data_IF_164865729831
#
_entry.id   IF_164865729831
#
_cell.length_a   1.000
_cell.length_b   1.000
_cell.length_c   1.000
_cell.angle_alpha   90.00
_cell.angle_beta   90.00
_cell.angle_gamma   90.00
#
_symmetry.space_group_name_H-M   'P 1'
#
loop_
_entity.id
_entity.type
_entity.pdbx_description
1 polymer ?
#
# COMPACT_ATOMS: atom_id res chain seq x y z
N UNK A 1 -8.48 8.13 -13.26
CA UNK A 1 -7.74 9.04 -15.04
C UNK A 1 -6.33 8.67 -14.57
N UNK A 2 -6.24 8.50 -16.13
CA UNK A 2 -4.39 8.74 -16.61
C UNK A 2 -3.65 9.76 -16.03
N UNK A 3 -2.36 9.44 -15.30
CA UNK A 3 -1.39 10.28 -15.05
C UNK A 3 -0.68 10.59 -15.94
N UNK A 4 -0.10 9.71 -16.65
CA UNK A 4 1.48 9.90 -17.54
C UNK A 4 1.36 8.39 -18.35
N UNK A 5 2.30 8.53 -19.48
CA UNK A 5 2.62 7.16 -20.52
C UNK A 5 4.12 7.60 -20.68
N UNK A 6 4.74 6.28 -20.08
CA UNK A 6 6.22 6.22 -20.47
C UNK A 6 6.23 5.55 -22.33
N UNK A 7 7.33 5.94 -22.24
CA UNK A 7 7.49 5.37 -23.46
C UNK A 7 7.70 3.43 -23.64
N UNK A 8 6.24 3.08 -24.60
CA UNK A 8 6.00 2.13 -24.60
C UNK A 8 6.35 0.77 -26.01
N UNK A 9 7.32 1.76 -26.27
CA UNK A 9 8.02 0.99 -27.76
C UNK A 9 9.00 0.01 -27.11
N UNK A 10 9.89 -0.28 -26.21
CA UNK A 10 10.64 -1.40 -26.02
C UNK A 10 9.82 -2.53 -25.42
N UNK A 11 8.74 -1.79 -24.45
CA UNK A 11 7.95 -2.99 -23.65
C UNK A 11 7.08 -3.92 -24.92
N UNK A 12 6.53 -2.64 -25.95
CA UNK A 12 5.85 -3.60 -27.26
C UNK A 12 6.38 -4.44 -27.62
N UNK A 13 7.58 -3.78 -28.14
CA UNK A 13 8.82 -5.16 -29.15
C UNK A 13 8.70 -6.20 -28.40
N UNK A 14 8.75 -6.46 -26.53
CA UNK A 14 9.18 -7.43 -25.84
C UNK A 14 8.00 -8.36 -25.88
N UNK A 15 6.50 -7.80 -25.54
CA UNK A 15 5.73 -8.51 -25.94
C UNK A 15 5.42 -9.12 -27.30
N UNK A 16 5.51 -8.29 -28.07
CA UNK A 16 5.15 -9.44 -29.72
C UNK A 16 6.66 -10.16 -29.57
N UNK A 17 7.42 -10.13 -28.86
CA UNK A 17 8.46 -11.37 -28.51
C UNK A 17 8.52 -12.47 -27.89
N UNK A 18 8.26 -12.49 -26.97
CA UNK A 18 7.14 -13.27 -26.10
C UNK A 18 5.91 -13.68 -26.81
N UNK A 19 5.04 -13.30 -27.27
CA UNK A 19 4.10 -13.71 -28.02
C UNK A 19 4.52 -15.12 -29.27
N UNK A 20 5.29 -14.39 -30.15
CA UNK A 20 6.05 -15.27 -30.89
C UNK A 20 6.76 -16.67 -30.48
N UNK A 21 7.36 -16.49 -29.19
CA UNK A 21 8.02 -17.43 -28.69
C UNK A 21 6.96 -18.10 -28.16
N UNK A 22 5.72 -18.12 -27.78
CA UNK A 22 4.49 -18.91 -27.06
C UNK A 22 3.84 -19.64 -28.13
N UNK A 23 3.81 -19.30 -29.54
CA UNK A 23 3.45 -19.73 -30.51
C UNK A 23 4.27 -20.52 -31.14
N UNK A 24 5.80 -20.67 -31.25
CA UNK A 24 6.37 -21.47 -31.25
C UNK A 24 6.45 -22.76 -30.62
N UNK A 25 6.36 -22.57 -29.31
CA UNK A 25 6.19 -23.63 -27.93
C UNK A 25 5.02 -24.68 -28.11
N UNK A 26 3.92 -23.81 -28.91
CA UNK A 26 2.70 -24.61 -29.23
C UNK A 26 2.34 -25.15 -30.25
N UNK A 27 3.26 -24.95 -31.14
CA UNK A 27 3.51 -25.69 -32.53
C UNK A 27 4.60 -26.95 -32.17
N UNK A 28 5.44 -26.38 -31.20
CA UNK A 28 6.53 -28.31 -30.68
C UNK A 28 5.50 -29.01 -29.71
N UNK A 29 4.66 -28.45 -29.05
CA UNK A 29 3.85 -29.06 -28.30
C UNK A 29 3.20 -29.83 -28.73
N UNK A 30 2.28 -29.43 -30.06
CA UNK A 30 1.06 -30.05 -31.12
C UNK A 30 2.04 -30.55 -31.96
N UNK A 31 2.92 -31.23 -32.36
CA UNK A 31 3.81 -31.80 -33.15
C UNK A 31 4.11 -32.53 -32.01
N UNK A 32 4.32 -32.73 -30.55
CA UNK A 32 4.54 -33.85 -29.81
C UNK A 32 3.38 -35.10 -29.36
N UNK A 33 2.11 -34.03 -29.38
CA UNK A 33 0.99 -34.12 -28.87
C UNK A 33 0.05 -35.17 -29.70
N UNK A 34 0.68 -34.98 -31.18
CA UNK A 34 -0.02 -35.95 -32.57
C UNK A 34 0.95 -36.92 -32.49
N UNK A 35 1.84 -36.76 -32.33
CA UNK A 35 3.17 -37.63 -32.28
C UNK A 35 2.89 -39.34 -31.25
N UNK A 36 2.79 -38.37 -29.76
CA UNK A 36 1.91 -39.58 -29.19
C UNK A 36 0.81 -39.93 -28.89
N UNK A 37 -0.29 -39.13 -29.78
CA UNK A 37 -1.41 -40.13 -29.73
C UNK A 37 -1.90 -40.87 -30.61
N UNK A 38 -0.72 -41.03 -31.85
CA UNK A 38 -0.22 -41.84 -33.18
C UNK A 38 0.22 -43.25 -32.35
N UNK A 39 1.34 -42.88 -31.88
CA UNK A 39 2.25 -43.82 -30.72
C UNK A 39 0.93 -44.97 -29.87
N UNK A 40 0.11 -43.89 -29.24
CA UNK A 40 -0.93 -44.80 -28.38
C UNK A 40 -1.99 -45.29 -29.24
N UNK A 41 -2.13 -45.18 -30.29
CA UNK A 41 -3.02 -45.83 -31.13
C UNK A 41 -2.60 -46.87 -31.60
N UNK A 42 -1.27 -47.04 -32.29
CA UNK A 42 -0.81 -48.17 -32.39
C UNK A 42 -0.11 -49.29 -31.25
N UNK A 43 -0.04 -49.12 -30.11
CA UNK A 43 0.07 -49.68 -29.19
C UNK A 43 -1.15 -50.49 -28.44
N UNK A 44 -2.83 -49.79 -28.73
CA UNK A 44 -3.81 -50.28 -28.48
C UNK A 44 -4.18 -51.47 -29.94
N UNK A 45 -3.83 -51.02 -31.36
CA UNK A 45 -4.46 -51.77 -32.27
C UNK A 45 -3.58 -52.45 -33.02
N UNK A 46 -1.88 -52.57 -32.60
CA UNK A 46 -1.14 -53.53 -33.18
C UNK A 46 -0.34 -53.76 -31.45
N UNK A 47 -0.39 -54.54 -30.99
CA UNK A 47 0.63 -54.90 -29.72
C UNK A 47 2.17 -55.16 -29.74
N UNK A 48 2.80 -54.50 -29.71
CA UNK A 48 4.03 -54.67 -30.24
C UNK A 48 4.72 -54.17 -31.79
N UNK A 49 3.84 -53.63 -32.00
CA UNK A 49 3.93 -52.41 -33.45
C UNK A 49 5.51 -51.34 -32.64
N UNK A 50 4.95 -50.66 -31.25
CA UNK A 50 6.26 -49.90 -30.96
C UNK A 50 6.73 -50.55 -29.95
N UNK A 51 8.06 -50.10 -29.55
CA UNK A 51 8.39 -50.73 -28.00
C UNK A 51 7.94 -49.87 -26.94
N UNK A 52 7.95 -50.52 -25.80
CA UNK A 52 7.23 -49.77 -24.38
C UNK A 52 8.47 -48.63 -24.58
N UNK A 53 9.70 -48.70 -24.67
CA UNK A 53 10.70 -47.40 -24.51
C UNK A 53 10.19 -46.30 -25.37
N UNK A 54 9.95 -46.36 -26.65
CA UNK A 54 9.40 -45.53 -28.00
C UNK A 54 8.24 -45.02 -27.41
N UNK A 55 7.32 -45.50 -26.89
CA UNK A 55 6.01 -44.79 -26.46
C UNK A 55 5.89 -44.18 -25.19
N UNK A 56 6.93 -44.56 -24.00
CA UNK A 56 7.33 -43.35 -23.41
C UNK A 56 7.91 -42.38 -23.35
N UNK A 57 9.04 -42.33 -24.16
CA UNK A 57 9.59 -41.44 -24.90
C UNK A 57 9.34 -40.58 -25.78
N UNK A 58 8.34 -40.96 -26.00
CA UNK A 58 7.07 -39.90 -26.95
C UNK A 58 6.29 -39.47 -25.87
N UNK A 59 5.76 -39.70 -24.78
CA UNK A 59 4.43 -39.59 -23.47
C UNK A 59 5.96 -38.21 -23.01
N UNK A 60 6.74 -38.91 -22.33
CA UNK A 60 7.57 -37.62 -21.35
C UNK A 60 8.25 -36.25 -22.73
N UNK A 61 8.42 -36.35 -23.99
CA UNK A 61 8.82 -35.65 -25.20
C UNK A 61 7.30 -34.60 -25.31
N UNK A 62 6.16 -35.18 -24.78
CA UNK A 62 4.65 -34.53 -24.48
C UNK A 62 4.89 -33.73 -23.38
N UNK A 63 4.96 -34.32 -22.19
CA UNK A 63 5.17 -33.54 -21.15
C UNK A 63 6.21 -32.37 -21.11
N UNK A 64 7.29 -32.50 -22.18
CA UNK A 64 8.16 -31.76 -21.60
C UNK A 64 8.13 -30.52 -22.89
N UNK A 65 7.07 -30.40 -23.64
CA UNK A 65 6.97 -29.43 -24.71
C UNK A 65 5.90 -28.94 -23.77
N UNK A 66 4.61 -29.53 -23.10
CA UNK A 66 3.85 -29.29 -22.37
C UNK A 66 4.05 -28.13 -21.30
N UNK A 67 5.18 -28.26 -20.79
CA UNK A 67 5.85 -27.85 -19.74
C UNK A 67 6.33 -26.33 -20.15
N UNK A 68 7.33 -26.65 -21.06
CA UNK A 68 7.59 -25.31 -22.56
C UNK A 68 6.66 -24.64 -22.95
N UNK A 69 5.91 -24.94 -22.88
CA UNK A 69 4.67 -23.71 -23.65
C UNK A 69 3.99 -22.86 -21.78
N UNK A 70 3.79 -23.88 -20.59
CA UNK A 70 3.40 -23.24 -19.44
C UNK A 70 5.06 -21.71 -19.19
N UNK A 71 6.07 -22.10 -19.27
CA UNK A 71 7.34 -21.13 -19.66
C UNK A 71 6.80 -19.97 -19.91
N UNK A 72 6.95 -20.20 -21.16
CA UNK A 72 7.04 -19.51 -22.38
C UNK A 72 5.26 -18.48 -22.56
N UNK A 73 4.37 -18.76 -21.96
CA UNK A 73 2.93 -18.20 -20.93
C UNK A 73 3.61 -17.36 -19.96
N UNK A 74 4.27 -18.02 -19.03
CA UNK A 74 4.88 -17.09 -18.14
C UNK A 74 5.27 -15.65 -18.63
N UNK A 75 6.59 -16.00 -19.69
CA UNK A 75 7.14 -14.90 -19.90
C UNK A 75 6.38 -13.85 -20.67
N UNK A 76 5.58 -14.50 -21.22
CA UNK A 76 4.42 -13.80 -22.19
C UNK A 76 3.83 -12.73 -21.02
N UNK A 77 2.88 -13.10 -20.26
CA UNK A 77 2.40 -12.75 -19.19
C UNK A 77 2.90 -11.02 -18.28
N UNK A 78 4.50 -11.71 -18.06
CA UNK A 78 5.37 -10.65 -17.92
C UNK A 78 5.47 -9.76 -18.47
N UNK A 79 5.60 -10.15 -19.71
CA UNK A 79 5.78 -9.15 -20.61
C UNK A 79 4.81 -8.06 -20.89
N UNK A 80 3.72 -8.85 -20.63
CA UNK A 80 2.21 -8.12 -20.76
C UNK A 80 2.00 -6.66 -19.73
N UNK A 81 2.18 -7.30 -18.53
CA UNK A 81 2.62 -6.88 -17.28
C UNK A 81 3.61 -5.77 -17.16
N UNK A 82 4.78 -5.66 -17.80
CA UNK A 82 5.45 -5.01 -18.15
C UNK A 82 4.93 -3.66 -19.20
N UNK A 83 4.65 -4.03 -20.18
CA UNK A 83 3.45 -2.77 -21.08
C UNK A 83 2.58 -2.44 -20.11
N UNK A 84 1.68 -3.19 -19.25
CA UNK A 84 0.23 -2.15 -18.83
C UNK A 84 1.01 -1.33 -17.83
N UNK A 85 2.51 -1.26 -17.10
CA UNK A 85 3.07 -0.49 -16.28
C UNK A 85 3.29 0.70 -16.86
N UNK A 86 3.73 0.69 -18.23
CA UNK A 86 3.92 2.23 -18.86
C UNK A 86 2.80 3.10 -18.90
N UNK A 87 1.44 2.48 -19.15
CA UNK A 87 0.20 3.57 -18.45
C UNK A 87 0.13 3.99 -17.17
N UNK A 88 0.84 4.88 -16.42
CA UNK A 88 0.59 4.84 -15.17
C UNK A 88 -0.89 5.55 -14.98
N UNK A 89 -1.91 4.93 -14.22
CA UNK A 89 -3.62 5.59 -13.68
C UNK A 89 -3.57 6.17 -12.62
N UNK A 90 -4.27 6.81 -11.98
CA UNK A 90 -4.32 7.26 -10.11
C UNK A 90 -4.87 6.29 -9.82
N UNK A 91 -4.33 5.54 -8.72
CA UNK A 91 -4.65 4.68 -8.07
C UNK A 91 -6.47 4.99 -6.86
N UNK A 92 -6.33 6.55 -6.52
CA UNK A 92 -7.39 6.93 -5.88
C UNK A 92 -7.87 8.19 -6.45
N UNK A 93 -8.52 8.37 -6.13
CA UNK A 93 -9.16 10.11 -6.27
C UNK A 93 -8.52 11.09 -5.62
N UNK A 94 -8.29 11.87 -5.90
CA UNK A 94 -7.44 13.21 -5.31
C UNK A 94 -6.63 14.27 -6.01
N UNK A 95 -5.94 15.02 -5.29
CA UNK A 95 -4.67 15.98 -6.37
C UNK A 95 -3.57 15.62 -5.91
N UNK A 96 -3.19 15.69 -7.80
CA UNK A 96 -1.44 16.05 -8.23
C UNK A 96 -0.89 17.18 -7.61
N UNK A 97 -0.14 17.11 -6.67
CA UNK A 97 0.99 17.87 -6.18
C UNK A 97 2.24 17.88 -6.38
N UNK A 98 2.67 18.99 -6.55
CA UNK A 98 4.72 18.96 -7.01
C UNK A 98 4.71 18.39 -8.78
N UNK A 99 3.78 18.67 -9.11
CA UNK A 99 4.25 17.64 -10.62
C UNK A 99 5.50 18.56 -11.42
N UNK A 100 6.55 18.08 -11.17
CA UNK A 100 8.10 18.86 -11.78
C UNK A 100 8.24 17.51 -13.18
N UNK A 101 7.40 16.61 -13.22
CA UNK A 101 7.24 16.15 -14.38
C UNK A 101 7.33 16.73 -15.86
N UNK A 102 8.19 16.33 -16.83
CA UNK A 102 7.76 17.24 -18.39
C UNK A 102 8.30 15.89 -18.82
N UNK A 103 7.54 15.92 -20.64
CA UNK A 103 7.61 15.36 -21.47
C UNK A 103 9.45 15.03 -21.91
N UNK A 104 10.11 14.16 -21.45
CA UNK A 104 11.52 13.56 -21.59
C UNK A 104 12.14 13.25 -20.48
N UNK A 105 11.03 13.60 -19.24
CA UNK A 105 12.19 13.43 -17.84
C UNK A 105 11.96 11.35 -17.92
N UNK A 106 13.55 11.40 -17.61
CA UNK A 106 13.84 9.94 -17.32
C UNK A 106 12.80 9.34 -16.10
N UNK A 107 12.42 8.39 -15.90
CA UNK A 107 11.84 7.75 -15.15
C UNK A 107 12.68 7.05 -14.54
N UNK A 108 13.03 6.13 -13.47
CA UNK A 108 13.84 5.65 -12.56
C UNK A 108 12.19 4.77 -11.59
N UNK A 109 12.75 3.26 -11.53
CA UNK A 109 11.77 2.59 -11.15
C UNK A 109 12.36 2.67 -9.43
N UNK A 110 10.91 3.08 -8.64
CA UNK A 110 10.91 3.03 -7.04
C UNK A 110 11.38 4.71 -6.74
N UNK A 111 11.92 5.24 -8.11
CA UNK A 111 11.49 7.38 -7.67
C UNK A 111 10.30 7.81 -8.02
N UNK A 112 10.03 8.72 -6.72
CA UNK A 112 8.29 8.99 -7.08
C UNK A 112 8.82 10.78 -8.16
N UNK A 113 7.60 10.26 -8.90
CA UNK A 113 7.84 11.37 -9.90
C UNK A 113 6.73 12.64 -9.35
N UNK A 114 5.65 11.90 -8.84
CA UNK A 114 4.30 12.96 -8.52
C UNK A 114 3.74 12.53 -7.11
N UNK A 115 3.16 13.16 -6.59
CA UNK A 115 2.47 12.98 -5.72
C UNK A 115 1.07 13.17 -5.28
N UNK A 116 0.36 12.50 -5.15
CA UNK A 116 -1.16 11.91 -5.10
C UNK A 116 -1.62 12.61 -4.09
N UNK A 117 -2.52 13.29 -3.34
CA UNK A 117 -2.76 13.29 -2.23
C UNK A 117 -4.43 12.76 -2.01
N UNK A 118 -4.78 11.62 -1.62
CA UNK A 118 -6.14 11.07 -1.69
C UNK A 118 -7.46 11.72 -1.18
N UNK A 119 -8.57 12.61 -1.62
CA UNK A 119 -9.55 13.41 -1.50
C UNK A 119 -10.00 12.74 -0.15
N UNK A 120 -10.07 11.30 0.22
CA UNK A 120 -10.69 11.04 0.80
C UNK A 120 -10.45 10.30 2.15
N UNK A 121 -8.67 10.44 2.08
CA UNK A 121 -8.19 10.54 3.68
C UNK A 121 -7.54 11.56 4.33
N UNK A 122 -8.29 12.42 4.07
CA UNK A 122 -8.10 13.78 5.24
C UNK A 122 -8.87 13.36 6.71
N UNK A 123 -7.35 13.53 7.05
CA UNK A 123 -7.78 13.62 8.92
C UNK A 123 -6.71 14.36 9.52
N UNK A 124 -7.16 14.68 10.81
CA UNK A 124 -6.35 16.34 11.23
C UNK A 124 -5.30 14.94 12.64
N UNK A 125 -4.34 14.98 12.49
CA UNK A 125 -3.59 15.12 13.81
C UNK A 125 -3.38 15.98 14.75
N UNK A 126 -4.04 15.25 15.81
CA UNK A 126 -3.97 16.75 16.63
C UNK A 126 -2.82 15.68 17.94
N UNK A 127 -2.01 17.00 18.81
CA UNK A 127 -0.80 16.59 19.83
C UNK A 127 -1.07 17.09 20.81
N UNK A 128 -1.73 16.44 21.56
CA UNK A 128 -2.29 16.95 23.28
C UNK A 128 -1.13 16.30 23.88
N UNK A 129 -1.06 17.52 25.56
CA UNK A 129 -0.38 17.29 26.08
C UNK A 129 -0.74 15.61 27.12
N UNK A 130 0.09 14.82 27.34
CA UNK A 130 0.20 13.95 28.29
C UNK A 130 -1.40 14.12 29.58
N UNK A 131 -0.95 15.16 30.28
CA UNK A 131 -2.56 15.29 31.22
C UNK A 131 -3.74 15.98 30.50
N UNK A 132 -3.99 15.62 29.13
CA UNK A 132 -5.03 16.33 28.58
C UNK A 132 -5.57 14.66 27.83
N UNK A 133 -5.09 13.94 27.94
CA UNK A 133 -5.75 13.01 27.51
C UNK A 133 -6.35 11.70 28.29
N UNK A 134 -6.54 12.07 29.29
CA UNK A 134 -6.37 10.51 30.43
C UNK A 134 -8.51 10.41 30.17
N UNK A 135 -9.05 11.28 29.85
CA UNK A 135 -9.92 11.76 29.51
C UNK A 135 -11.36 11.28 28.18
N UNK A 136 -9.88 11.15 27.06
CA UNK A 136 -10.13 11.23 25.45
C UNK A 136 -10.68 9.72 25.62
N UNK A 137 -11.31 9.70 24.57
CA UNK A 137 -12.18 8.23 24.47
C UNK A 137 -12.09 8.31 22.79
N UNK A 138 -12.05 7.12 22.02
CA UNK A 138 -12.48 6.90 20.71
C UNK A 138 -13.73 7.05 20.57
N UNK A 139 -14.28 7.74 19.41
CA UNK A 139 -15.89 8.07 19.47
C UNK A 139 -15.88 9.69 20.45
N UNK A 140 -15.23 9.80 21.38
CA UNK A 140 -15.89 11.34 21.20
C UNK A 140 -15.87 12.57 20.03
N UNK A 141 -16.76 13.31 20.40
CA UNK A 141 -16.86 14.37 19.28
C UNK A 141 -15.73 15.41 19.63
N UNK A 142 -15.29 16.35 18.48
CA UNK A 142 -14.35 17.49 18.37
C UNK A 142 -14.71 18.57 17.50
N UNK A 143 -14.21 19.46 17.79
CA UNK A 143 -14.56 20.86 17.06
C UNK A 143 -13.22 21.04 15.93
N UNK A 144 -12.90 21.09 14.77
CA UNK A 144 -11.90 21.26 13.86
C UNK A 144 -12.15 22.68 13.55
N UNK A 145 -11.02 23.88 13.97
CA UNK A 145 -10.90 25.16 13.16
C UNK A 145 -10.00 25.30 12.60
N UNK A 146 -9.85 25.23 11.00
CA UNK A 146 -9.10 25.55 10.30
C UNK A 146 -8.40 26.39 10.24
N UNK A 147 -7.21 27.36 10.43
CA UNK A 147 -6.58 28.54 10.08
C UNK A 147 -7.16 29.25 9.13
N UNK A 148 -7.17 28.40 8.04
CA UNK A 148 -7.80 28.97 6.59
C UNK A 148 -9.11 29.41 6.74
N UNK A 149 -9.97 28.26 7.64
CA UNK A 149 -10.88 29.01 7.55
C UNK A 149 -12.01 28.82 8.89
N UNK A 150 -11.15 30.11 9.44
CA UNK A 150 -11.70 30.43 11.10
C UNK A 150 -12.46 30.83 11.62
N UNK A 151 -13.94 31.01 10.46
CA UNK A 151 -15.15 31.52 11.36
C UNK A 151 -16.22 29.79 10.72
N UNK A 152 -15.52 29.02 10.22
CA UNK A 152 -16.07 27.61 9.75
C UNK A 152 -15.52 26.74 10.96
N UNK A 153 -15.80 26.13 12.55
CA UNK A 153 -15.68 25.40 12.45
C UNK A 153 -16.36 23.94 12.11
N UNK A 154 -15.53 22.96 12.08
CA UNK A 154 -16.09 21.52 11.37
C UNK A 154 -16.37 20.57 12.53
N UNK A 155 -17.28 19.89 12.61
CA UNK A 155 -17.31 18.47 13.17
C UNK A 155 -16.55 17.41 12.82
N UNK A 156 -16.30 16.41 13.73
CA UNK A 156 -15.03 15.52 13.81
C UNK A 156 -15.46 14.75 15.38
N UNK A 157 -14.70 13.55 14.39
CA UNK A 157 -14.66 12.17 16.04
C UNK A 157 -13.40 12.03 16.13
N UNK A 158 -13.26 11.48 17.61
CA UNK A 158 -11.63 10.71 17.89
C UNK A 158 -11.56 9.59 16.89
N UNK A 159 -11.28 9.00 16.06
CA UNK A 159 -10.91 8.17 15.94
C UNK A 159 -9.64 7.30 16.47
N UNK A 160 -8.63 7.63 17.22
CA UNK A 160 -7.67 6.68 17.84
C UNK A 160 -7.04 7.69 18.48
N UNK A 161 -6.47 7.36 19.38
CA UNK A 161 -5.49 7.94 20.30
C UNK A 161 -3.86 7.34 20.39
N UNK A 162 -2.87 7.72 20.50
CA UNK A 162 -1.36 7.02 20.34
C UNK A 162 -1.15 6.37 21.43
N UNK A 163 -0.56 4.89 21.00
CA UNK A 163 -0.16 4.20 21.90
C UNK A 163 1.03 4.38 22.37
N UNK A 164 1.91 5.15 21.50
CA UNK A 164 3.39 5.63 22.19
C UNK A 164 3.99 6.66 21.11
N UNK A 165 4.78 7.30 21.19
CA UNK A 165 5.71 8.12 20.81
C UNK A 165 7.23 7.80 20.77
N UNK A 166 7.50 7.74 19.66
CA UNK A 166 8.85 7.99 19.77
C UNK A 166 9.95 9.69 20.42
N UNK A 167 10.71 8.91 21.10
CA UNK A 167 11.71 10.16 21.73
C UNK A 167 12.73 10.08 20.69
N UNK A 168 13.37 11.38 20.28
CA UNK A 168 14.45 11.80 19.94
C UNK A 168 15.52 10.98 20.46
N UNK A 169 15.64 11.28 21.78
CA UNK A 169 17.00 10.59 22.41
C UNK A 169 16.81 8.95 22.80
N UNK A 170 16.04 7.94 22.08
CA UNK A 170 15.91 6.87 22.02
C UNK A 170 15.57 5.91 20.53
N UNK A 171 16.24 6.84 19.48
CA UNK A 171 16.29 6.04 18.30
C UNK A 171 17.56 5.11 18.49
N UNK A 172 17.02 4.00 18.56
CA UNK A 172 18.16 2.40 18.23
C UNK A 172 19.00 3.03 16.90
N UNK A 173 20.47 3.19 17.47
CA UNK A 173 21.40 3.40 16.60
C UNK A 173 21.30 2.24 15.69
N UNK A 174 22.46 2.56 14.76
CA UNK A 174 22.79 1.08 13.55
C UNK A 174 23.42 0.47 14.55
N UNK A 175 23.72 -0.01 15.59
CA UNK A 175 24.13 -1.26 16.54
C UNK A 175 23.35 -1.74 17.86
N UNK A 176 21.97 -1.15 17.56
CA UNK A 176 20.22 -1.66 18.05
C UNK A 176 20.78 -1.31 19.89
N UNK A 177 21.71 -0.30 19.67
CA UNK A 177 21.65 0.03 21.31
C UNK A 177 20.95 1.24 21.26
N UNK A 178 20.08 1.51 22.48
CA UNK A 178 20.04 2.70 22.86
C UNK A 178 20.64 3.95 23.35
N UNK A 179 20.90 4.85 22.56
CA UNK A 179 21.63 5.92 22.64
C UNK A 179 21.05 6.77 23.40
N UNK A 180 21.64 6.84 24.87
CA UNK A 180 21.51 7.62 26.20
C UNK A 180 22.74 8.95 25.92
N UNK A 181 22.02 10.01 25.68
CA UNK A 181 22.52 11.11 25.98
C UNK A 181 21.98 11.74 27.72
N UNK A 182 23.14 11.60 28.23
CA UNK A 182 22.81 12.20 29.32
C UNK A 182 22.20 13.67 29.50
N UNK A 183 21.12 14.34 29.16
CA UNK A 183 20.82 15.72 29.21
C UNK A 183 20.26 15.62 30.81
N UNK A 184 20.68 16.49 31.63
CA UNK A 184 19.91 17.17 32.40
C UNK A 184 18.94 17.92 32.37
N UNK A 185 18.05 17.38 32.09
CA UNK A 185 16.85 18.54 31.47
C UNK A 185 16.23 18.88 33.27
N UNK A 186 16.22 19.97 33.54
CA UNK A 186 15.69 20.76 34.80
C UNK A 186 14.57 20.55 34.68
N UNK A 187 13.88 20.61 33.76
CA UNK A 187 12.10 21.09 33.74
C UNK A 187 11.73 19.62 32.59
N UNK A 188 10.81 18.59 33.26
CA UNK A 188 10.12 17.83 32.26
C UNK A 188 9.00 18.43 32.20
N UNK A 189 9.04 18.71 30.73
CA UNK A 189 8.06 18.82 30.10
C UNK A 189 7.21 17.69 29.32
N UNK A 190 5.76 17.89 29.62
CA UNK A 190 4.73 17.12 29.69
C UNK A 190 4.57 16.55 27.48
N UNK A 191 5.07 15.29 27.67
CA UNK A 191 5.26 14.62 26.13
C UNK A 191 3.83 15.01 25.25
N UNK A 192 3.97 15.19 24.20
CA UNK A 192 3.08 15.24 23.26
C UNK A 192 2.38 14.05 22.31
N UNK A 193 1.02 13.64 23.04
CA UNK A 193 0.33 12.51 22.09
C UNK A 193 -0.19 12.96 21.06
N UNK A 194 -0.22 12.01 20.09
CA UNK A 194 -0.78 12.36 18.54
C UNK A 194 -2.53 11.86 19.36
N UNK A 195 -3.44 12.72 18.79
CA UNK A 195 -4.63 12.00 18.82
C UNK A 195 -4.97 12.36 17.35
N UNK A 196 -5.85 11.33 16.54
CA UNK A 196 -6.32 11.09 15.41
C UNK A 196 -7.88 11.79 15.11
N UNK A 197 -7.99 12.26 14.63
CA UNK A 197 -9.55 12.96 14.16
C UNK A 197 -9.79 12.66 12.35
N UNK A 198 -11.23 12.69 12.90
CA UNK A 198 -11.99 12.35 10.97
C UNK A 198 -12.61 13.17 11.09
N UNK A 199 -13.12 13.76 10.14
CA UNK A 199 -14.36 14.70 9.91
C UNK A 199 -15.34 14.15 10.15
N UNK A 200 -16.49 14.36 10.27
CA UNK A 200 -18.08 13.55 10.30
C UNK A 200 -18.55 13.90 8.73
N UNK A 201 -18.43 15.00 8.55
CA UNK A 201 -19.13 16.34 7.26
C UNK A 201 -18.08 17.13 7.12
N UNK A 202 -17.88 17.03 5.41
CA UNK A 202 -17.31 18.64 4.91
C UNK A 202 -18.38 19.03 4.88
N UNK A 203 -18.58 20.86 4.84
CA UNK A 203 -19.27 21.65 4.24
C UNK A 203 -18.71 21.56 2.82
N UNK A 204 -19.97 21.79 2.02
CA UNK A 204 -19.71 22.66 0.44
C UNK A 204 -18.86 23.78 0.60
N UNK A 205 -17.69 23.97 -0.54
CA UNK A 205 -17.10 25.20 -0.47
C UNK A 205 -15.43 25.18 0.84
N UNK A 206 -15.20 24.08 1.52
CA UNK A 206 -13.86 23.65 2.25
C UNK A 206 -13.64 22.68 1.19
N UNK A 207 -12.10 23.67 0.79
CA UNK A 207 -11.01 22.83 0.43
C UNK A 207 -9.92 22.29 0.96
N UNK A 208 -9.66 21.28 1.84
CA UNK A 208 -8.88 20.61 2.40
C UNK A 208 -7.19 20.84 2.12
N UNK A 209 -6.13 21.35 2.49
CA UNK A 209 -5.10 20.94 2.55
C UNK A 209 -4.36 20.01 3.08
N UNK A 210 -3.36 19.46 2.91
CA UNK A 210 -2.45 18.80 3.67
C UNK A 210 -1.33 19.64 4.22
N UNK A 211 -1.26 19.40 5.55
CA UNK A 211 -0.18 20.24 6.07
C UNK A 211 -0.34 21.56 6.50
N UNK A 212 -1.83 21.80 6.54
CA UNK A 212 -2.58 23.04 7.22
C UNK A 212 -2.41 22.70 8.80
N UNK A 213 -2.74 24.31 9.34
CA UNK A 213 -2.64 23.78 10.92
C UNK A 213 -4.35 23.98 11.20
N UNK A 214 -4.29 23.57 12.44
CA UNK A 214 -5.93 23.10 12.79
C UNK A 214 -6.22 23.74 14.36
N UNK A 215 -6.85 24.33 14.69
CA UNK A 215 -7.02 24.09 16.26
C UNK A 215 -8.08 23.25 16.58
N UNK A 216 -8.07 22.13 17.57
CA UNK A 216 -8.83 21.22 17.96
C UNK A 216 -9.33 21.14 19.80
N UNK A 217 -10.59 21.44 19.34
CA UNK A 217 -10.92 20.95 20.56
C UNK A 217 -12.11 19.77 20.73
N UNK A 218 -11.76 18.72 21.71
CA UNK A 218 -12.15 17.86 21.95
C UNK A 218 -12.91 18.07 23.03
N UNK A 219 -14.42 17.74 22.81
CA UNK A 219 -15.70 17.65 23.99
C UNK A 219 -15.56 16.18 24.66
N UNK A 220 -15.32 15.92 25.89
CA UNK A 220 -14.92 14.72 26.90
C UNK A 220 -16.41 14.82 27.44
N UNK A 221 -16.67 13.40 27.66
CA UNK A 221 -17.99 13.12 28.52
C UNK A 221 -17.88 13.69 29.98
N UNK A 222 -19.36 14.11 30.22
CA UNK A 222 -18.77 14.54 32.13
C UNK A 222 -19.58 13.80 32.54
N UNK A 223 -19.93 12.45 32.37
CA UNK A 223 -20.98 11.69 33.04
C UNK A 223 -19.98 10.89 33.57
N UNK A 224 -18.51 10.51 33.10
CA UNK A 224 -17.48 9.60 33.46
C UNK A 224 -16.97 10.56 34.77
N UNK A 225 -16.56 11.54 34.29
CA UNK A 225 -15.45 12.08 34.82
C UNK A 225 -15.96 12.09 37.05
N UNK A 226 -17.18 11.73 36.72
CA UNK A 226 -17.72 12.22 38.55
C UNK A 226 -17.52 10.46 38.90
N UNK A 227 -17.72 9.85 38.26
CA UNK A 227 -17.21 8.26 39.01
C UNK A 227 -15.68 7.59 39.68
N UNK A 228 -14.87 8.34 39.00
CA UNK A 228 -13.96 7.66 39.24
C UNK A 228 -12.62 9.05 40.55
N UNK A 229 -13.19 9.75 41.28
CA UNK A 229 -12.25 9.67 42.34
C UNK A 229 -12.92 8.90 43.93
N UNK A 230 -11.56 8.29 44.21
CA UNK A 230 -11.98 7.23 45.62
C UNK A 230 -11.83 8.50 46.44
N UNK A 231 -12.31 8.23 47.46
CA UNK A 231 -12.75 8.72 48.82
C UNK A 231 -10.94 9.21 49.37
N UNK A 232 -10.83 10.34 49.59
CA UNK A 232 -9.38 10.33 50.05
C UNK A 232 -9.38 9.40 51.66
N UNK A 233 -8.53 8.96 51.58
CA UNK A 233 -7.83 8.29 53.01
C UNK A 233 -8.33 9.08 54.45
N UNK A 234 -9.24 8.59 55.47
CA UNK A 234 -9.25 9.52 56.36
C UNK A 234 -7.97 8.88 57.15
N UNK A 235 -7.22 10.50 57.56
CA UNK A 235 -6.16 10.65 58.09
C UNK A 235 -6.86 10.25 59.63
N UNK A 236 -6.70 9.05 60.46
CA UNK A 236 -7.21 8.94 61.82
C UNK A 236 -6.46 9.51 62.79
N UNK A 237 -7.27 10.46 63.89
CA UNK A 237 -6.23 10.84 64.68
C UNK A 237 -5.82 10.11 65.66
#
# INVERSE_FOLDING_TARGET
>A
DPLFDLDDRPFRVAFSQAEANVRQKQAIAKAARDRAGRDARLQQNAPGAISPEAFQQAEDQLLSAEADVAVAQAQLDQARLNLDFTHVTAPVNGYITNLTVQPGTMSTAYRPLVALINADSFRVDAFFRETQIRDFRPGDRALITLMTYSDTPLEATVESIGWGIARENGSTGEQLLPSVSPTFEWIRLAQRIPVRLHFDALPKGIDLRAGTTASVLVRVHPEDTAASIPPLPTIGQ
#
